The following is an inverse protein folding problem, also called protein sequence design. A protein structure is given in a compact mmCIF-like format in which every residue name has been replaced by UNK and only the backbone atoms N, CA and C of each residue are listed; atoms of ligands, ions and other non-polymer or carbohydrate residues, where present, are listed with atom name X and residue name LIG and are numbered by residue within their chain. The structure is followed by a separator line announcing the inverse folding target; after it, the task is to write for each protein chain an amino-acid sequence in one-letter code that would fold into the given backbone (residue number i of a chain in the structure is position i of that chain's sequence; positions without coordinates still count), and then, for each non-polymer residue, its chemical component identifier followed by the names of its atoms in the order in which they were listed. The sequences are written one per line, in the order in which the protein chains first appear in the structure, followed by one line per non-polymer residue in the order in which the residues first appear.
data_IF_364712487400
#
_entry.id   IF_364712487400
#
_cell.length_a   1.000
_cell.length_b   1.000
_cell.length_c   1.000
_cell.angle_alpha   90.00
_cell.angle_beta   90.00
_cell.angle_gamma   90.00
#
_symmetry.space_group_name_H-M   'P 1'
#
loop_
_entity.id
_entity.type
_entity.pdbx_description
1 polymer ?
#
# COMPACT_ATOMS: atom_id res chain seq x y z
N UNK A 1 -20.19 -6.76 -22.13
CA UNK A 1 -19.51 -7.88 -20.99
C UNK A 1 -19.24 -7.07 -19.79
N UNK A 2 -19.45 -7.87 -19.06
CA UNK A 2 -19.34 -7.08 -17.65
C UNK A 2 -18.43 -7.21 -17.37
N UNK A 3 -17.64 -6.01 -16.93
CA UNK A 3 -15.77 -6.66 -16.32
C UNK A 3 -16.27 -7.04 -14.28
N UNK A 4 -15.76 -8.09 -14.64
CA UNK A 4 -15.81 -8.80 -13.15
C UNK A 4 -14.60 -7.81 -12.23
N UNK A 5 -14.39 -6.20 -11.88
CA UNK A 5 -13.65 -5.53 -11.25
C UNK A 5 -13.61 -5.90 -9.79
N UNK A 6 -13.12 -6.50 -9.32
CA UNK A 6 -12.63 -6.99 -8.09
C UNK A 6 -12.12 -5.64 -7.24
N UNK A 7 -12.51 -4.86 -5.57
CA UNK A 7 -11.88 -4.29 -5.26
C UNK A 7 -10.76 -4.59 -4.77
N UNK A 8 -10.19 -4.27 -4.25
CA UNK A 8 -8.53 -4.47 -3.63
C UNK A 8 -8.98 -5.21 -2.17
N UNK A 9 -10.34 -4.31 -1.34
CA UNK A 9 -10.10 -4.76 -0.21
C UNK A 9 -11.28 -6.40 0.05
N UNK A 10 -11.54 -6.93 -0.84
CA UNK A 10 -12.56 -7.97 -1.64
C UNK A 10 -11.47 -9.00 -1.77
N UNK A 11 -10.57 -8.68 -1.55
CA UNK A 11 -8.96 -9.77 -1.94
C UNK A 11 -8.28 -10.21 -0.71
N UNK A 12 -8.71 -11.34 -0.43
CA UNK A 12 -8.53 -12.11 1.36
C UNK A 12 -6.83 -12.03 1.68
N UNK A 13 -6.13 -11.78 0.83
CA UNK A 13 -4.69 -11.68 1.06
C UNK A 13 -4.31 -10.12 1.22
N UNK A 14 -4.89 -8.92 0.79
CA UNK A 14 -4.39 -7.49 1.05
C UNK A 14 -5.27 -7.61 2.33
N UNK A 15 -6.26 -8.18 2.60
CA UNK A 15 -7.05 -7.70 3.62
C UNK A 15 -6.29 -8.66 4.92
N UNK A 16 -6.19 -9.31 4.87
CA UNK A 16 -5.17 -10.15 5.43
C UNK A 16 -3.72 -9.45 5.96
N UNK A 17 -2.89 -9.09 5.51
CA UNK A 17 -1.79 -8.03 5.07
C UNK A 17 -2.53 -6.50 6.29
N UNK A 18 -3.99 -6.26 5.51
CA UNK A 18 -4.27 -4.54 6.20
C UNK A 18 -4.34 -4.84 7.40
N UNK A 19 -5.24 -6.28 8.20
CA UNK A 19 -5.19 -6.22 9.59
C UNK A 19 -4.95 -7.44 10.19
N UNK A 20 -3.48 -7.83 9.79
CA UNK A 20 -2.97 -9.15 10.52
C UNK A 20 -2.25 -8.19 11.82
N UNK A 21 -1.66 -6.84 11.84
CA UNK A 21 -0.92 -5.87 12.90
C UNK A 21 -2.21 -5.54 13.58
N UNK A 22 -3.03 -6.32 13.95
CA UNK A 22 -4.51 -5.90 14.84
C UNK A 22 -3.92 -6.20 16.39
N UNK A 23 -4.36 -5.59 17.43
CA UNK A 23 -3.91 -5.60 19.08
C UNK A 23 -4.94 -7.58 18.84
N UNK A 24 -4.24 -8.18 19.57
CA UNK A 24 -5.59 -9.10 19.98
C UNK A 24 -5.82 -8.98 21.20
N UNK A 25 -7.33 -9.72 20.95
CA UNK A 25 -8.35 -9.35 21.95
C UNK A 25 -7.35 -9.41 23.29
N UNK A 26 -6.85 -10.09 23.37
CA UNK A 26 -5.79 -10.85 24.79
C UNK A 26 -5.75 -9.73 25.33
N UNK A 27 -4.78 -8.53 24.39
CA UNK A 27 -4.42 -7.63 24.89
C UNK A 27 -5.05 -6.26 25.85
N UNK A 28 -6.47 -6.53 25.71
CA UNK A 28 -7.46 -5.30 26.07
C UNK A 28 -7.66 -5.80 27.14
N UNK A 29 -8.22 -7.17 27.05
CA UNK A 29 -8.69 -8.09 28.43
C UNK A 29 -7.23 -7.90 29.37
N UNK A 30 -5.67 -7.95 29.40
CA UNK A 30 -4.89 -7.93 30.08
C UNK A 30 -4.63 -6.23 30.68
N UNK A 31 -4.85 -5.29 29.72
CA UNK A 31 -5.27 -3.71 30.32
C UNK A 31 -6.37 -3.70 31.02
N UNK A 32 -7.50 -4.10 30.80
CA UNK A 32 -8.51 -4.21 31.98
C UNK A 32 -7.95 -4.63 33.08
N UNK A 33 -7.56 -6.02 33.58
CA UNK A 33 -7.31 -6.18 34.58
C UNK A 33 -6.08 -5.83 35.47
N UNK A 34 -4.91 -5.10 34.60
CA UNK A 34 -4.13 -4.13 34.96
C UNK A 34 -4.98 -2.78 35.48
N UNK A 35 -5.66 -2.35 35.29
CA UNK A 35 -6.48 -1.24 35.78
C UNK A 35 -7.37 -1.78 37.02
N UNK A 36 -7.87 -2.97 36.81
CA UNK A 36 -8.69 -3.62 38.37
C UNK A 36 -7.44 -3.61 39.19
N UNK A 37 -6.28 -4.39 38.69
CA UNK A 37 -4.93 -4.75 40.26
C UNK A 37 -4.55 -3.29 40.17
N UNK A 38 -4.00 -2.09 39.45
CA UNK A 38 -4.54 -1.03 40.15
C UNK A 38 -4.83 -0.13 41.16
N UNK A 39 -5.95 -0.24 40.84
CA UNK A 39 -7.58 -0.21 41.97
C UNK A 39 -7.52 -0.55 43.02
N UNK A 40 -7.10 -1.64 43.19
CA UNK A 40 -6.84 -2.43 44.41
C UNK A 40 -5.74 -1.90 45.29
N UNK A 41 -4.58 -1.75 44.61
CA UNK A 41 -3.27 -1.11 45.26
C UNK A 41 -3.38 -0.12 45.89
N UNK A 42 -4.08 0.80 45.03
CA UNK A 42 -4.26 2.55 45.30
C UNK A 42 -4.40 3.19 46.82
N UNK A 43 -5.36 1.92 47.74
CA UNK A 43 -5.27 2.38 49.09
C UNK A 43 -3.94 2.40 50.17
N UNK A 44 -3.40 1.08 49.46
CA UNK A 44 -1.86 0.71 50.59
C UNK A 44 -0.83 1.70 49.57
N UNK A 45 -1.11 2.18 48.44
CA UNK A 45 0.65 2.95 47.56
C UNK A 45 -0.32 3.66 46.32
N UNK A 46 -0.45 5.16 46.30
CA UNK A 46 -1.04 5.67 45.54
C UNK A 46 -0.21 5.70 44.45
N UNK A 47 0.95 6.22 44.42
CA UNK A 47 1.84 6.29 43.09
C UNK A 47 1.75 5.00 42.49
N UNK A 48 1.98 3.72 43.25
CA UNK A 48 2.26 2.46 42.59
C UNK A 48 0.99 2.07 41.62
N UNK A 49 -0.62 2.32 42.44
CA UNK A 49 -1.75 2.43 41.87
C UNK A 49 -2.14 2.92 40.58
N UNK A 50 -1.75 4.38 40.76
CA UNK A 50 -2.26 5.19 39.51
C UNK A 50 -1.42 4.86 38.43
N UNK A 51 0.05 4.84 38.50
CA UNK A 51 1.11 4.10 37.64
C UNK A 51 0.56 2.81 36.60
N UNK A 52 -0.20 1.60 37.30
CA UNK A 52 -0.65 0.70 36.99
C UNK A 52 -2.03 1.10 36.06
N UNK A 53 -2.90 1.60 36.51
CA UNK A 53 -3.89 2.57 35.89
C UNK A 53 -3.58 3.24 34.27
N UNK A 54 -2.89 4.31 35.06
CA UNK A 54 -2.22 4.89 33.56
C UNK A 54 -1.54 3.90 32.28
N UNK A 55 -0.95 2.90 32.81
CA UNK A 55 -0.20 2.18 32.00
C UNK A 55 -0.99 1.08 30.83
N UNK A 56 -2.78 0.98 32.23
CA UNK A 56 -3.86 0.06 31.70
C UNK A 56 -4.09 0.37 30.19
N UNK A 57 -4.06 1.63 29.82
CA UNK A 57 -5.03 2.18 28.68
C UNK A 57 -4.03 2.19 27.73
N UNK A 58 -2.76 1.88 27.32
CA UNK A 58 -1.74 1.94 26.22
C UNK A 58 -1.64 1.06 25.33
N UNK A 59 -2.79 -0.06 25.47
CA UNK A 59 -3.15 -1.17 24.26
C UNK A 59 -4.64 -0.92 23.75
N UNK A 60 -5.51 0.37 24.81
CA UNK A 60 -6.44 0.89 24.14
C UNK A 60 -6.37 2.24 23.29
N UNK A 61 -5.67 2.59 23.62
CA UNK A 61 -5.37 4.12 22.66
C UNK A 61 -4.47 3.38 21.43
N UNK A 62 -3.25 2.05 21.42
CA UNK A 62 -3.04 1.72 20.39
C UNK A 62 -4.15 1.33 19.52
N UNK A 63 -5.15 0.59 20.27
CA UNK A 63 -6.21 -0.02 19.69
C UNK A 63 -7.23 0.61 18.37
N UNK A 64 -7.80 2.00 19.15
CA UNK A 64 -8.41 2.99 18.98
C UNK A 64 -7.50 3.49 17.29
N UNK A 65 -5.71 4.07 17.45
CA UNK A 65 -5.76 4.30 16.70
C UNK A 65 -5.52 3.10 15.27
N UNK A 66 -5.34 2.15 15.77
CA UNK A 66 -5.10 0.81 14.85
C UNK A 66 -6.71 0.71 14.11
N UNK A 67 -7.96 0.52 14.81
CA UNK A 67 -8.84 0.36 14.19
C UNK A 67 -9.35 1.74 13.36
N UNK A 68 -8.98 3.16 13.69
CA UNK A 68 -8.84 3.97 12.84
C UNK A 68 -8.31 4.07 11.26
N UNK A 69 -7.00 3.42 11.17
CA UNK A 69 -5.98 3.03 10.32
C UNK A 69 -7.03 2.17 9.65
N UNK A 70 -7.48 1.04 9.50
CA UNK A 70 -8.10 -0.30 9.14
C UNK A 70 -9.58 0.43 8.20
N UNK A 71 -9.93 1.54 9.16
CA UNK A 71 -11.34 1.76 8.58
C UNK A 71 -11.08 2.87 7.21
N UNK A 72 -9.76 3.82 7.33
CA UNK A 72 -8.80 4.99 6.13
C UNK A 72 -8.43 3.49 4.89
N UNK A 73 -7.58 2.37 5.32
CA UNK A 73 -7.15 1.38 4.59
C UNK A 73 -8.85 0.72 3.42
N UNK A 74 -9.88 0.43 4.76
CA UNK A 74 -10.77 -0.17 3.89
C UNK A 74 -11.23 0.93 2.46
N UNK A 75 -11.85 1.94 3.70
CA UNK A 75 -12.37 2.85 2.18
C UNK A 75 -11.23 3.33 0.87
N UNK A 76 -10.22 3.05 1.42
CA UNK A 76 -9.07 3.21 0.05
C UNK A 76 -9.33 2.07 -0.91
N UNK A 77 -9.04 1.33 -0.06
CA UNK A 77 -9.00 0.02 -1.06
C UNK A 77 -10.01 -0.51 -1.86
N UNK A 78 -11.57 0.07 -0.97
CA UNK A 78 -13.02 -0.36 -1.79
C UNK A 78 -12.96 0.45 -2.90
N UNK A 79 -12.21 2.07 -3.31
CA UNK A 79 -11.99 2.81 -4.46
C UNK A 79 -11.19 2.45 -5.44
N UNK A 80 -10.39 1.39 -5.22
CA UNK A 80 -9.08 0.11 -6.12
C UNK A 80 -10.14 -0.98 -6.13
N UNK A 81 -9.92 -1.05 -7.71
CA UNK A 81 -9.43 -2.38 -7.91
C UNK A 81 -9.72 -2.90 -9.06
N UNK A 82 -9.57 -4.65 -9.36
CA UNK A 82 -8.78 -5.40 -10.10
C UNK A 82 -9.39 -5.47 -11.11
N UNK A 83 -9.18 -6.00 -12.56
CA UNK A 83 -9.65 -7.01 -13.53
C UNK A 83 -9.81 -8.33 -13.22
N UNK A 84 -10.45 -9.47 -13.93
CA UNK A 84 -9.63 -10.85 -13.68
C UNK A 84 -8.19 -11.03 -14.70
N UNK A 85 -7.62 -11.90 -14.20
CA UNK A 85 -6.71 -12.24 -14.68
C UNK A 85 -5.22 -11.37 -13.77
N UNK A 86 -5.59 -10.41 -13.26
CA UNK A 86 -4.66 -9.39 -11.91
C UNK A 86 -3.66 -10.94 -11.31
N UNK A 87 -3.05 -10.54 -10.66
CA UNK A 87 -2.41 -11.49 -9.78
C UNK A 87 -3.13 -11.39 -8.53
N UNK A 88 -3.87 -10.54 -8.26
CA UNK A 88 -4.48 -10.60 -7.24
C UNK A 88 -5.81 -10.73 -7.76
N UNK A 89 -6.17 -10.87 -8.35
CA UNK A 89 -7.37 -11.44 -8.91
C UNK A 89 -7.03 -12.65 -10.54
N UNK A 90 -6.52 -13.95 -10.08
CA UNK A 90 -6.23 -14.97 -10.88
C UNK A 90 -7.47 -15.45 -11.76
N UNK A 91 -7.49 -15.16 -13.00
CA UNK A 91 -8.44 -15.95 -14.10
C UNK A 91 -7.99 -16.84 -15.01
N UNK A 92 -8.65 -17.87 -15.30
CA UNK A 92 -8.63 -18.95 -16.22
C UNK A 92 -7.93 -18.36 -17.60
N UNK A 93 -7.24 -18.49 -17.74
CA UNK A 93 -5.78 -17.79 -19.21
C UNK A 93 -6.80 -17.05 -19.83
N UNK A 94 -6.06 -15.78 -20.49
CA UNK A 94 -6.22 -14.98 -21.60
C UNK A 94 -7.20 -13.91 -21.17
N UNK A 95 -7.32 -13.53 -19.69
CA UNK A 95 -8.18 -12.46 -19.60
C UNK A 95 -7.14 -10.73 -19.17
N UNK A 96 -7.31 -9.54 -19.56
CA UNK A 96 -6.93 -8.31 -19.56
C UNK A 96 -6.89 -7.94 -17.94
N UNK A 97 -5.19 -7.55 -17.36
CA UNK A 97 -5.07 -7.26 -16.09
C UNK A 97 -4.85 -6.24 -15.98
N UNK A 98 -6.56 -5.70 -16.34
CA UNK A 98 -6.48 -3.90 -15.80
C UNK A 98 -6.73 -3.35 -14.65
N UNK A 99 -6.08 -2.43 -14.01
CA UNK A 99 -6.23 -1.71 -13.13
C UNK A 99 -7.26 -0.50 -12.99
N UNK A 100 -8.13 -0.24 -12.18
CA UNK A 100 -9.74 0.85 -12.08
C UNK A 100 -9.64 1.37 -10.99
N UNK A 101 -9.91 2.05 -11.00
CA UNK A 101 -10.34 3.22 -10.15
C UNK A 101 -12.07 3.50 -10.24
N UNK A 102 -12.34 3.87 -8.81
CA UNK A 102 -13.47 4.79 -8.62
C UNK A 102 -13.57 6.01 -8.67
N UNK A 103 -14.32 6.61 -9.73
CA UNK A 103 -14.77 8.12 -9.78
C UNK A 103 -15.41 9.19 -8.81
N UNK A 104 -15.81 9.93 -8.47
CA UNK A 104 -16.79 10.42 -7.52
C UNK A 104 -18.35 9.78 -7.65
N UNK A 105 -18.54 9.65 -9.03
CA UNK A 105 -19.66 8.47 -9.01
C UNK A 105 -20.02 7.76 -9.16
N UNK A 106 -18.85 6.57 -8.71
CA UNK A 106 -18.93 5.40 -7.96
C UNK A 106 -18.89 4.48 -9.23
N UNK A 107 -18.11 4.96 -10.49
CA UNK A 107 -18.13 4.10 -12.13
C UNK A 107 -16.31 3.89 -11.86
N UNK A 108 -16.26 2.62 -11.96
CA UNK A 108 -15.09 2.41 -12.32
C UNK A 108 -14.40 2.85 -14.01
N UNK A 109 -13.79 3.42 -13.82
CA UNK A 109 -12.59 4.32 -14.82
C UNK A 109 -10.92 3.30 -14.88
N UNK A 110 -11.27 2.96 -15.83
CA UNK A 110 -9.47 2.14 -16.29
C UNK A 110 -8.50 3.09 -16.38
N UNK A 111 -7.11 2.69 -15.95
CA UNK A 111 -6.18 3.75 -15.67
C UNK A 111 -4.92 3.00 -16.82
N UNK A 112 -4.47 4.14 -17.60
CA UNK A 112 -3.93 3.67 -18.29
C UNK A 112 -2.64 2.74 -17.88
N UNK A 113 -2.05 1.84 -18.39
CA UNK A 113 -1.06 1.09 -17.91
C UNK A 113 0.40 1.52 -17.65
N UNK A 114 0.97 2.57 -18.78
CA UNK A 114 2.36 3.19 -18.33
C UNK A 114 2.25 4.04 -17.73
N UNK A 115 1.42 4.49 -17.28
CA UNK A 115 1.29 5.82 -16.33
C UNK A 115 1.73 5.57 -14.72
N UNK A 116 2.46 6.14 -14.10
CA UNK A 116 2.60 6.73 -12.90
C UNK A 116 1.75 7.58 -12.73
N UNK A 117 0.98 7.39 -11.70
CA UNK A 117 -0.08 8.38 -11.15
C UNK A 117 0.53 8.91 -9.62
N UNK A 118 0.41 10.08 -9.70
CA UNK A 118 0.56 11.21 -8.59
C UNK A 118 -0.87 11.62 -8.44
N UNK A 119 -0.89 11.47 -7.04
CA UNK A 119 -2.16 12.39 -6.28
C UNK A 119 -1.82 13.35 -5.78
N UNK A 120 -2.89 14.66 -6.60
CA UNK A 120 -2.94 16.45 -6.29
C UNK A 120 -3.99 16.45 -5.64
N UNK A 121 -3.70 18.03 -4.51
CA UNK A 121 -4.62 18.23 -3.88
C UNK A 121 -4.42 19.29 -3.37
N UNK A 122 -5.60 19.85 -3.82
CA UNK A 122 -5.84 21.38 -4.32
C UNK A 122 -6.21 22.06 -2.59
N UNK A 123 -5.68 22.25 -1.87
CA UNK A 123 -5.83 22.78 -0.67
C UNK A 123 -6.87 23.94 -0.49
N UNK A 124 -7.19 24.94 -1.52
CA UNK A 124 -7.85 25.74 -1.50
C UNK A 124 -9.92 25.21 -1.73
N UNK A 125 -9.88 24.52 -2.97
CA UNK A 125 -11.16 23.83 -3.57
C UNK A 125 -11.22 22.29 -2.23
N UNK A 126 -10.15 22.10 -1.44
CA UNK A 126 -10.30 20.69 -1.07
C UNK A 126 -10.62 19.30 -1.83
N UNK A 127 -10.06 19.57 -3.15
CA UNK A 127 -10.70 18.88 -4.31
C UNK A 127 -9.20 17.95 -4.91
N UNK A 128 -9.31 16.55 -4.30
CA UNK A 128 -8.46 15.74 -4.91
C UNK A 128 -8.88 14.91 -6.58
N UNK A 129 -7.56 14.94 -6.97
CA UNK A 129 -6.82 14.65 -8.27
C UNK A 129 -6.29 13.64 -8.69
N UNK A 130 -6.20 12.60 -9.68
CA UNK A 130 -5.26 11.79 -10.31
C UNK A 130 -4.68 12.57 -11.87
N UNK A 131 -3.25 12.46 -11.57
CA UNK A 131 -2.46 13.07 -12.52
C UNK A 131 -1.74 12.03 -12.88
N UNK A 132 -1.22 12.07 -14.46
CA UNK A 132 -0.08 11.57 -14.72
C UNK A 132 1.37 12.00 -14.61
N UNK A 133 2.15 11.02 -14.99
CA UNK A 133 3.88 11.92 -15.05
C UNK A 133 3.99 12.73 -16.39
N UNK A 134 3.02 12.89 -16.89
CA UNK A 134 2.91 13.88 -17.98
C UNK A 134 1.87 15.55 -17.23
N UNK A 135 1.43 15.29 -16.35
CA UNK A 135 0.63 16.30 -15.17
C UNK A 135 -0.46 16.29 -16.25
N UNK A 136 -1.11 15.24 -17.44
CA UNK A 136 -2.30 14.97 -17.59
C UNK A 136 -3.09 14.78 -16.53
N UNK A 137 -4.84 16.00 -16.57
CA UNK A 137 -5.83 15.32 -15.22
C UNK A 137 -6.05 13.60 -15.74
N UNK A 138 -5.90 12.84 -15.41
CA UNK A 138 -6.69 11.31 -15.28
C UNK A 138 -8.56 11.42 -14.74
N UNK A 139 -8.23 11.44 -13.66
CA UNK A 139 -9.71 11.38 -13.19
C UNK A 139 -9.83 12.54 -11.92
N UNK A 140 -10.63 13.18 -11.11
CA UNK A 140 -11.63 13.53 -10.10
C UNK A 140 -11.79 13.20 -9.17
N UNK A 141 -11.44 12.92 -8.02
CA UNK A 141 -11.59 11.93 -7.23
C UNK A 141 -12.10 12.74 -5.85
N UNK A 142 -12.89 13.96 -6.14
CA UNK A 142 -13.96 14.69 -4.95
C UNK A 142 -13.06 15.30 -4.16
N UNK A 143 -13.84 15.37 -3.20
CA UNK A 143 -13.72 16.22 -1.79
C UNK A 143 -13.28 15.16 -0.44
N UNK A 144 -13.27 13.56 -0.61
CA UNK A 144 -13.67 13.23 0.39
C UNK A 144 -12.66 12.30 0.81
N UNK A 145 -11.05 12.86 0.68
CA UNK A 145 -10.05 12.16 0.75
C UNK A 145 -9.12 13.19 1.27
N UNK A 146 -8.44 13.20 2.32
CA UNK A 146 -7.50 14.29 3.35
C UNK A 146 -6.10 13.71 2.16
N UNK A 147 -5.44 14.55 2.02
CA UNK A 147 -3.94 14.60 1.97
C UNK A 147 -2.96 13.02 2.03
N UNK A 148 -3.47 12.90 3.34
CA UNK A 148 -2.66 11.57 3.76
C UNK A 148 -2.87 10.39 3.30
N UNK A 149 -4.36 10.53 2.75
CA UNK A 149 -5.63 8.96 2.32
C UNK A 149 -5.20 9.10 0.90
N UNK A 150 -5.08 10.48 -0.01
CA UNK A 150 -4.50 10.49 -1.23
C UNK A 150 -3.26 9.62 -1.22
N UNK A 151 -2.11 10.15 -0.79
CA UNK A 151 -0.94 9.58 -0.97
C UNK A 151 -0.97 8.06 -0.27
N UNK A 152 -1.88 7.45 0.08
CA UNK A 152 -1.66 5.93 0.42
C UNK A 152 -2.25 5.30 -0.65
N UNK A 153 -3.75 6.19 -1.50
CA UNK A 153 -4.22 5.57 -2.44
C UNK A 153 -3.25 5.56 -3.71
N UNK A 154 -2.54 6.43 -3.64
CA UNK A 154 -1.50 7.06 -5.11
C UNK A 154 -0.45 5.93 -4.66
N UNK A 155 0.11 5.46 -3.32
CA UNK A 155 0.76 4.20 -3.49
C UNK A 155 0.22 2.43 -3.39
N UNK A 156 -0.94 2.31 -3.23
CA UNK A 156 -1.80 0.87 -3.49
C UNK A 156 -1.90 0.92 -5.15
N UNK A 157 -2.40 2.19 -5.68
CA UNK A 157 -2.57 2.04 -7.01
C UNK A 157 -1.65 1.85 -8.13
N UNK A 158 -0.37 2.43 -7.83
CA UNK A 158 1.01 2.04 -8.38
C UNK A 158 1.59 1.11 -8.46
N UNK A 159 1.42 0.24 -7.06
CA UNK A 159 1.31 -1.07 -7.19
C UNK A 159 0.62 -2.20 -7.85
N UNK A 160 -0.93 -2.06 -7.52
CA UNK A 160 -1.84 -2.61 -8.82
C UNK A 160 -0.87 -2.37 -10.22
N UNK A 161 -0.51 -1.08 -10.27
CA UNK A 161 -0.47 -0.98 -12.25
C UNK A 161 0.92 -1.53 -12.04
N UNK A 162 1.86 -1.47 -11.51
CA UNK A 162 3.16 -2.36 -11.61
C UNK A 162 2.68 -3.79 -11.64
N UNK A 163 2.04 -4.48 -11.19
CA UNK A 163 1.47 -5.91 -11.29
C UNK A 163 1.22 -5.84 -12.45
N UNK A 164 0.00 -5.53 -13.02
CA UNK A 164 -0.62 -5.57 -14.12
C UNK A 164 0.44 -5.17 -15.23
N UNK A 165 1.14 -4.07 -15.35
CA UNK A 165 2.16 -4.30 -16.26
C UNK A 165 3.06 -5.55 -16.82
N UNK A 166 3.61 -6.33 -15.07
CA UNK A 166 4.48 -7.59 -15.29
C UNK A 166 3.61 -8.52 -15.96
N UNK A 167 2.59 -8.23 -15.82
CA UNK A 167 2.01 -9.48 -16.49
C UNK A 167 1.77 -9.18 -18.30
N UNK A 168 1.30 -7.91 -18.13
CA UNK A 168 0.64 -7.57 -19.85
C UNK A 168 2.30 -7.09 -20.93
N UNK A 169 3.03 -6.81 -19.85
CA UNK A 169 4.37 -6.21 -20.58
C UNK A 169 5.77 -7.35 -20.39
N UNK A 170 6.32 -8.07 -20.88
CA UNK A 170 7.61 -8.74 -20.43
C UNK A 170 8.69 -7.85 -20.81
N UNK A 171 8.73 -6.38 -21.16
CA UNK A 171 9.81 -6.01 -21.62
C UNK A 171 9.38 -4.56 -21.05
N UNK A 172 8.82 -4.26 -19.78
CA UNK A 172 8.39 -3.05 -18.67
C UNK A 172 9.80 -2.30 -18.58
N UNK A 173 9.88 -1.18 -19.10
CA UNK A 173 11.88 -0.21 -19.18
C UNK A 173 12.08 -0.31 -17.26
N UNK A 174 11.12 -0.02 -16.62
CA UNK A 174 11.51 -0.16 -14.95
C UNK A 174 11.73 -1.58 -14.44
N UNK A 175 11.32 -2.78 -15.21
CA UNK A 175 12.39 -3.98 -14.53
C UNK A 175 13.51 -4.24 -15.36
N UNK A 176 13.23 -3.73 -16.60
CA UNK A 176 14.52 -3.88 -17.47
C UNK A 176 15.12 -3.62 -17.08
N UNK A 177 15.62 -2.24 -16.65
CA UNK A 177 16.34 -1.43 -16.13
C UNK A 177 16.48 -1.75 -14.22
N UNK A 178 15.39 -2.24 -14.03
CA UNK A 178 15.68 -2.85 -12.02
C UNK A 178 17.25 -4.48 -12.43
N UNK A 179 16.52 -4.79 -13.66
CA UNK A 179 17.33 -6.13 -14.48
C UNK A 179 19.28 -6.08 -14.39
N UNK A 180 19.06 -5.22 -15.47
CA UNK A 180 20.28 -3.98 -16.26
C UNK A 180 21.03 -4.02 -14.90
N UNK A 181 20.57 -2.78 -13.78
CA UNK A 181 21.09 -2.79 -12.54
C UNK A 181 21.49 -4.05 -11.60
N UNK A 182 20.87 -4.75 -11.62
CA UNK A 182 21.28 -6.43 -11.10
C UNK A 182 22.20 -7.06 -11.73
N UNK A 183 21.99 -7.34 -13.34
CA UNK A 183 23.07 -7.68 -14.07
C UNK A 183 25.08 -6.83 -13.52
N UNK A 184 24.43 -5.19 -13.10
CA UNK A 184 25.81 -4.69 -13.87
C UNK A 184 26.13 -4.79 -12.20
N UNK A 185 25.41 -5.11 -11.31
CA UNK A 185 26.18 -5.55 -9.64
C UNK A 185 26.75 -7.12 -9.36
N UNK A 186 26.55 -8.00 -10.49
CA UNK A 186 26.61 -9.29 -9.95
C UNK A 186 27.97 -9.56 -10.25
N UNK A 187 29.08 -8.45 -10.67
CA UNK A 187 30.63 -9.15 -10.86
C UNK A 187 30.68 -9.58 -9.64
N UNK A 188 30.28 -9.57 -7.94
CA UNK A 188 31.09 -9.65 -6.84
C UNK A 188 30.85 -11.32 -6.38
N UNK A 189 29.62 -12.08 -6.51
CA UNK A 189 29.19 -13.68 -6.63
C UNK A 189 28.87 -14.43 -7.85
N UNK A 190 29.45 -14.68 -8.18
CA UNK A 190 28.45 -15.52 -9.18
C UNK A 190 26.99 -16.23 -8.41
N UNK A 191 25.73 -16.10 -8.75
CA UNK A 191 24.59 -16.83 -8.18
C UNK A 191 23.95 -17.39 -9.60
N UNK A 192 24.04 -18.47 -9.40
CA UNK A 192 22.92 -19.48 -10.42
C UNK A 192 21.69 -19.29 -10.22
N UNK A 193 21.03 -18.68 -10.96
CA UNK A 193 19.38 -18.74 -10.91
C UNK A 193 19.21 -20.16 -11.10
N UNK A 194 18.13 -21.01 -10.33
CA UNK A 194 17.44 -21.92 -10.90
C UNK A 194 16.47 -21.72 -12.23
N UNK A 195 16.27 -22.23 -13.26
CA UNK A 195 15.08 -22.43 -14.24
C UNK A 195 14.18 -22.46 -14.16
N UNK A 196 12.83 -21.53 -14.01
CA UNK A 196 12.27 -21.21 -13.61
C UNK A 196 11.44 -21.77 -14.76
N UNK A 197 10.14 -22.76 -14.66
CA UNK A 197 9.16 -22.89 -16.03
C UNK A 197 8.19 -22.19 -16.28
N UNK A 198 8.06 -21.75 -17.47
CA UNK A 198 7.18 -21.13 -17.73
C UNK A 198 5.70 -21.52 -17.05
N UNK A 199 5.14 -20.34 -16.12
CA UNK A 199 3.58 -20.91 -15.61
C UNK A 199 4.20 -21.19 -13.79
N UNK A 200 5.08 -20.56 -13.53
CA UNK A 200 5.80 -20.78 -12.10
C UNK A 200 5.32 -19.64 -11.04
N UNK A 201 4.18 -19.46 -10.42
CA UNK A 201 3.58 -18.30 -10.03
C UNK A 201 4.11 -18.03 -8.09
N UNK A 202 5.42 -18.83 -7.68
CA UNK A 202 5.77 -18.77 -6.42
C UNK A 202 6.98 -17.30 -6.49
N UNK A 203 6.75 -16.22 -6.63
CA UNK A 203 7.82 -15.07 -5.95
C UNK A 203 8.16 -15.14 -4.82
N UNK A 204 9.24 -15.58 -4.81
CA UNK A 204 10.47 -15.37 -3.35
C UNK A 204 10.07 -14.26 -2.78
N UNK A 205 9.88 -13.93 -1.49
CA UNK A 205 9.37 -13.38 -0.16
C UNK A 205 10.49 -11.76 -0.67
N UNK A 206 11.90 -12.14 -0.89
CA UNK A 206 13.27 -11.37 -0.91
C UNK A 206 12.77 -10.23 -2.43
N UNK A 207 12.07 -10.40 -3.08
CA UNK A 207 12.03 -9.73 -4.15
C UNK A 207 10.59 -8.57 -4.03
N UNK A 208 9.73 -8.65 -3.02
CA UNK A 208 8.62 -8.16 -2.44
C UNK A 208 10.35 -6.64 -1.84
N UNK A 209 10.48 -6.80 -1.01
CA UNK A 209 11.36 -6.22 -0.05
C UNK A 209 12.71 -5.09 -0.51
N UNK A 210 12.77 -5.95 -1.77
CA UNK A 210 13.75 -4.79 -2.56
C UNK A 210 12.82 -3.74 -3.62
N UNK A 211 11.88 -4.40 -4.04
CA UNK A 211 11.29 -3.45 -4.97
C UNK A 211 10.68 -2.34 -3.54
N UNK A 212 10.33 -2.41 -2.61
CA UNK A 212 10.17 -1.34 -1.54
C UNK A 212 11.66 0.19 -1.26
N UNK A 213 13.33 -0.62 -1.76
CA UNK A 213 14.06 0.27 -0.99
C UNK A 213 14.53 0.88 -2.40
N UNK A 214 14.09 0.34 -3.61
CA UNK A 214 14.28 1.28 -4.91
C UNK A 214 13.23 2.33 -5.20
N UNK A 215 11.96 2.12 -4.30
CA UNK A 215 11.00 3.50 -4.60
C UNK A 215 11.30 4.45 -3.50
N UNK A 216 12.30 3.93 -2.66
CA UNK A 216 12.78 5.25 -1.12
C UNK A 216 13.92 5.53 -1.48
N UNK A 217 14.87 5.25 -2.38
CA UNK A 217 15.76 6.44 -3.16
C UNK A 217 15.38 7.81 -4.13
N UNK A 218 14.40 7.55 -4.82
CA UNK A 218 13.93 8.23 -5.89
C UNK A 218 13.44 9.89 -4.89
N UNK A 219 13.27 9.43 -3.98
CA UNK A 219 12.90 10.81 -3.00
C UNK A 219 14.47 11.71 -2.79
N UNK A 220 15.33 11.47 -2.68
CA UNK A 220 16.53 11.94 -2.49
C UNK A 220 17.66 12.51 -3.46
N UNK A 221 17.03 11.97 -4.69
CA UNK A 221 18.15 13.13 -5.49
C UNK A 221 17.62 14.34 -6.37
N UNK A 222 16.59 14.79 -6.04
CA UNK A 222 16.16 15.81 -6.87
C UNK A 222 16.39 17.00 -5.60
N UNK A 223 17.33 17.04 -4.56
CA UNK A 223 18.15 17.96 -4.25
C UNK A 223 20.13 17.82 -4.81
N UNK A 224 20.17 18.08 -5.49
CA UNK A 224 22.20 18.37 -6.04
C UNK A 224 22.22 18.75 -7.70
N UNK A 225 21.70 19.84 -7.74
CA UNK A 225 21.88 20.44 -8.88
C UNK A 225 22.11 21.66 -9.22
N UNK A 226 23.11 22.44 -8.27
CA UNK A 226 23.95 23.64 -8.21
C UNK A 226 25.25 23.40 -7.87
N UNK A 227 26.14 23.01 -8.95
CA UNK A 227 27.22 23.32 -9.37
C UNK A 227 27.95 23.07 -10.92
N UNK A 228 27.01 24.26 -11.53
CA UNK A 228 27.80 24.32 -12.73
C UNK A 228 27.58 26.32 -13.20
N UNK A 229 28.41 26.63 -12.50
CA UNK A 229 28.76 28.00 -13.44
C UNK A 229 30.19 28.64 -12.62
N UNK A 230 30.68 29.01 -13.61
CA UNK A 230 32.08 29.37 -13.96
C UNK A 230 33.21 28.73 -13.93
#
# INVERSE_FOLDING_TARGET
MMNNTLPLWEIQEIKDETVQNNIPIWALIIGALAAFVGLLILPKNQFVGTLVIIASFIPTVIGVNRHLEIRINRKILEHIGVDEGHPWHPADEGESTKTRVKDVLGRWVELPLTANITFDFNQVTNESILIDDEDEKIMQLGTHLTEKEGKKMEFFINQALILSRTQEFEHDPTLKDARIREMEAESLLDREWLDTSPGQVEIEFGQMSRAKEILGKKKNITHSGLDAEE
#
